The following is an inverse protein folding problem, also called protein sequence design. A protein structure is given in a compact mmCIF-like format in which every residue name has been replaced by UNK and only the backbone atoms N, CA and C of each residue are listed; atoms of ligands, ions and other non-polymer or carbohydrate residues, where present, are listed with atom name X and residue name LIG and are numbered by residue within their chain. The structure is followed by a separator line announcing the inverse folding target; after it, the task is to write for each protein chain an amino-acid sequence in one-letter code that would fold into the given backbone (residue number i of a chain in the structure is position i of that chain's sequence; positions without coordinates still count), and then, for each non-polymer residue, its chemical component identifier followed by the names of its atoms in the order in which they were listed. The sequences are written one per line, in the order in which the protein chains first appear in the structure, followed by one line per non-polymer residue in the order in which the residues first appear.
data_IF_809706146402
#
_entry.id   IF_809706146402
#
_cell.length_a   1.000
_cell.length_b   1.000
_cell.length_c   1.000
_cell.angle_alpha   90.00
_cell.angle_beta   90.00
_cell.angle_gamma   90.00
#
_symmetry.space_group_name_H-M   'P 1'
#
loop_
_entity.id
_entity.type
_entity.pdbx_description
1 polymer ?
#
# COMPACT_ATOMS: atom_id res chain seq x y z
N UNK A 1 -16.18 45.67 19.27
CA UNK A 1 -15.90 44.94 18.29
C UNK A 1 -14.85 44.49 18.17
N UNK A 2 -14.66 43.08 18.48
CA UNK A 2 -13.72 42.12 17.81
C UNK A 2 -13.28 41.86 16.59
N UNK A 3 -12.30 42.40 15.77
CA UNK A 3 -11.96 42.41 14.68
C UNK A 3 -11.32 41.12 14.63
N UNK A 4 -11.91 40.15 13.72
CA UNK A 4 -11.30 38.95 13.41
C UNK A 4 -10.82 39.42 12.55
N UNK A 5 -9.38 38.79 12.47
CA UNK A 5 -8.55 38.75 11.24
C UNK A 5 -8.69 37.41 10.45
N UNK A 6 -8.83 37.49 9.36
CA UNK A 6 -9.05 36.58 8.65
C UNK A 6 -8.08 36.55 7.87
N UNK A 7 -6.69 35.28 7.72
CA UNK A 7 -5.84 35.52 7.06
C UNK A 7 -5.89 34.30 6.24
N UNK A 8 -5.84 34.26 4.40
CA UNK A 8 -5.84 33.73 3.18
C UNK A 8 -4.26 33.67 2.96
N UNK A 9 -3.90 32.52 2.97
CA UNK A 9 -2.58 32.20 2.32
C UNK A 9 -2.46 31.31 0.90
N UNK A 10 -1.71 32.49 0.41
CA UNK A 10 -1.65 32.09 -1.25
C UNK A 10 -0.25 31.44 -1.58
N UNK A 11 0.08 30.29 -2.06
CA UNK A 11 1.40 29.32 -2.38
C UNK A 11 1.29 30.02 -3.84
N UNK A 12 2.59 30.56 -4.11
CA UNK A 12 2.91 30.48 -5.27
C UNK A 12 3.90 29.76 -5.80
N UNK A 13 3.11 28.64 -6.79
CA UNK A 13 3.98 27.99 -7.31
C UNK A 13 4.86 28.28 -8.11
N UNK A 14 6.14 27.91 -8.29
CA UNK A 14 7.38 28.02 -9.02
C UNK A 14 7.57 26.68 -9.55
N UNK A 15 9.13 26.67 -11.40
CA UNK A 15 8.99 25.99 -11.23
C UNK A 15 9.54 24.93 -10.87
N UNK A 16 9.96 23.52 -11.06
CA UNK A 16 10.08 22.94 -9.87
C UNK A 16 11.50 22.75 -10.10
N UNK A 17 12.54 22.09 -8.83
CA UNK A 17 14.04 22.15 -9.09
C UNK A 17 14.48 20.96 -9.36
N UNK A 18 15.28 20.96 -10.37
CA UNK A 18 15.43 19.76 -11.61
C UNK A 18 16.80 19.32 -10.76
N UNK A 19 16.55 18.08 -10.40
CA UNK A 19 17.29 17.71 -9.29
C UNK A 19 17.41 15.64 -9.82
N UNK A 20 18.49 14.82 -9.77
CA UNK A 20 18.30 13.82 -9.90
C UNK A 20 17.92 13.06 -8.70
N UNK A 21 17.14 11.89 -9.16
CA UNK A 21 16.67 11.11 -7.81
C UNK A 21 18.29 10.38 -7.87
N UNK A 22 18.70 10.38 -6.15
CA UNK A 22 19.34 10.19 -5.59
C UNK A 22 19.74 8.69 -5.84
N UNK A 23 21.16 8.27 -5.86
CA UNK A 23 21.41 6.96 -6.49
C UNK A 23 21.30 5.73 -5.49
N UNK A 24 20.64 4.48 -6.21
CA UNK A 24 19.89 3.47 -4.96
C UNK A 24 18.51 3.06 -4.86
N UNK A 25 18.00 4.42 -5.14
CA UNK A 25 16.40 4.64 -4.91
C UNK A 25 15.67 3.98 -6.16
N UNK A 26 14.58 3.63 -5.43
CA UNK A 26 13.39 2.90 -6.79
C UNK A 26 12.02 3.39 -6.54
N UNK A 27 11.54 3.42 -7.64
CA UNK A 27 9.86 3.86 -7.36
C UNK A 27 9.05 3.21 -6.66
N UNK A 28 8.24 4.72 -5.93
CA UNK A 28 7.28 4.35 -4.86
C UNK A 28 7.93 4.82 -3.84
N UNK A 29 7.83 4.17 -2.42
CA UNK A 29 8.75 4.15 -1.07
C UNK A 29 9.78 4.00 -0.68
N UNK A 30 10.89 4.95 -0.34
CA UNK A 30 12.32 4.14 -0.27
C UNK A 30 12.43 4.63 1.37
N UNK A 31 12.29 3.54 2.76
CA UNK A 31 12.73 4.18 3.70
C UNK A 31 14.06 4.08 3.69
N UNK A 32 14.84 5.22 4.40
CA UNK A 32 16.30 5.26 4.56
C UNK A 32 16.76 5.49 5.55
N UNK A 33 16.21 5.95 6.92
CA UNK A 33 16.39 5.34 8.21
C UNK A 33 14.84 5.75 9.06
N UNK A 34 14.89 5.55 10.23
CA UNK A 34 13.94 5.61 11.04
C UNK A 34 12.77 7.01 11.30
N UNK A 35 13.68 8.25 10.45
CA UNK A 35 13.10 9.34 11.02
C UNK A 35 12.55 9.79 9.24
N UNK A 36 13.11 8.80 8.05
CA UNK A 36 13.46 9.69 7.04
C UNK A 36 12.95 8.65 5.42
N UNK A 37 11.96 9.14 4.85
CA UNK A 37 11.74 8.38 3.58
C UNK A 37 11.60 8.92 2.09
N UNK A 38 12.20 8.74 1.80
CA UNK A 38 12.60 9.17 -0.04
C UNK A 38 10.94 8.49 0.05
N UNK A 39 9.95 9.53 -1.00
CA UNK A 39 8.95 8.79 -2.01
C UNK A 39 9.43 9.42 -3.28
N UNK A 40 9.37 8.47 -4.76
CA UNK A 40 9.92 8.52 -6.19
C UNK A 40 8.45 7.88 -6.73
N UNK A 41 8.17 8.53 -7.66
CA UNK A 41 7.14 8.99 -8.19
C UNK A 41 7.71 8.84 -9.90
N UNK A 42 7.26 7.74 -10.43
CA UNK A 42 6.92 8.02 -12.21
C UNK A 42 5.86 8.57 -12.78
N UNK A 43 5.81 9.83 -12.99
CA UNK A 43 4.75 11.21 -13.91
C UNK A 43 5.16 11.30 -14.69
N UNK A 44 5.33 11.12 -15.89
CA UNK A 44 5.70 12.12 -17.03
C UNK A 44 4.40 12.94 -17.56
N UNK A 45 4.77 14.42 -18.14
CA UNK A 45 4.32 15.61 -18.65
C UNK A 45 3.48 16.41 -17.90
N UNK A 46 3.90 15.67 -16.63
CA UNK A 46 3.45 16.70 -15.34
C UNK A 46 4.45 18.15 -14.83
N UNK A 47 3.82 18.92 -14.36
CA UNK A 47 4.68 20.48 -14.43
C UNK A 47 4.66 20.61 -13.23
N UNK A 48 4.09 19.92 -12.13
CA UNK A 48 4.50 20.14 -10.34
C UNK A 48 3.67 19.01 -9.95
N UNK A 49 4.38 18.54 -8.65
CA UNK A 49 3.71 18.13 -7.81
C UNK A 49 4.46 18.09 -6.55
N UNK A 50 3.58 17.86 -5.39
CA UNK A 50 3.51 17.65 -3.82
C UNK A 50 3.38 16.48 -3.51
N UNK A 51 4.01 16.32 -2.31
CA UNK A 51 3.39 15.46 -1.58
C UNK A 51 2.84 15.57 -0.38
N UNK A 52 1.59 15.17 -0.31
CA UNK A 52 0.92 15.99 1.08
C UNK A 52 0.13 15.17 1.67
N UNK A 53 0.10 15.21 3.13
CA UNK A 53 -0.14 14.21 4.11
C UNK A 53 -0.32 14.42 5.57
N UNK A 54 -0.31 13.72 6.28
CA UNK A 54 -0.03 13.94 7.38
C UNK A 54 1.28 14.45 7.98
N UNK A 55 2.33 14.25 7.49
CA UNK A 55 3.80 14.86 7.71
C UNK A 55 3.53 16.31 7.48
N UNK A 56 2.95 16.78 6.49
CA UNK A 56 3.03 18.40 6.31
C UNK A 56 1.11 19.09 6.67
N UNK A 57 0.66 18.69 7.62
CA UNK A 57 -0.54 18.80 8.13
C UNK A 57 -1.77 19.42 7.03
N UNK A 58 -1.35 18.15 6.05
CA UNK A 58 -2.15 18.49 5.11
C UNK A 58 -2.21 20.02 4.08
N UNK A 59 -0.99 20.41 4.00
CA UNK A 59 -0.64 21.46 3.78
C UNK A 59 0.07 21.71 2.27
N UNK A 60 0.22 22.41 1.19
CA UNK A 60 1.27 22.89 0.57
C UNK A 60 2.21 23.30 0.96
N UNK A 61 3.38 22.47 1.46
CA UNK A 61 4.62 23.06 1.64
C UNK A 61 5.72 22.60 0.81
N UNK A 62 6.60 23.98 1.02
CA UNK A 62 8.22 23.90 0.30
C UNK A 62 8.65 22.13 0.78
N UNK A 63 8.81 21.98 1.79
CA UNK A 63 9.19 20.76 1.96
C UNK A 63 8.94 19.04 1.16
N UNK A 64 7.46 19.56 0.88
CA UNK A 64 6.81 18.53 -0.07
C UNK A 64 6.53 19.13 -1.62
N UNK A 65 7.42 20.03 -1.77
CA UNK A 65 6.90 20.16 -3.26
C UNK A 65 8.76 18.92 -3.87
N UNK A 66 8.04 19.06 -4.98
CA UNK A 66 9.02 17.35 -5.45
C UNK A 66 10.00 18.13 -6.56
N UNK A 67 11.32 17.20 -6.53
CA UNK A 67 12.19 17.39 -7.39
C UNK A 67 11.66 16.83 -9.05
N UNK A 68 12.23 17.54 -9.74
CA UNK A 68 11.82 16.69 -11.62
C UNK A 68 13.28 15.93 -11.80
N UNK A 69 13.60 14.98 -11.53
CA UNK A 69 14.27 14.39 -12.09
C UNK A 69 14.97 14.73 -13.73
N UNK A 70 15.90 14.69 -14.50
CA UNK A 70 16.15 15.51 -15.66
C UNK A 70 16.24 14.66 -16.94
N UNK A 71 15.45 13.26 -16.29
CA UNK A 71 14.80 12.19 -17.39
C UNK A 71 13.17 13.30 -17.70
N UNK A 72 13.18 13.97 -16.96
CA UNK A 72 11.39 14.81 -17.24
C UNK A 72 10.42 13.90 -17.11
N UNK A 73 10.31 13.11 -16.53
CA UNK A 73 9.40 12.09 -15.76
C UNK A 73 9.41 11.35 -14.67
N UNK A 74 10.58 11.36 -14.06
CA UNK A 74 10.63 10.72 -12.40
C UNK A 74 10.30 12.11 -11.37
N UNK A 75 9.60 12.22 -10.40
CA UNK A 75 9.71 13.18 -9.28
C UNK A 75 10.08 12.34 -8.22
N UNK A 76 10.58 13.15 -7.20
CA UNK A 76 11.03 12.86 -6.12
C UNK A 76 11.17 13.52 -4.93
N UNK A 77 10.83 13.74 -3.96
CA UNK A 77 10.85 14.11 -2.21
C UNK A 77 11.57 13.08 -1.22
N UNK A 78 12.20 14.17 -0.74
CA UNK A 78 12.62 13.10 1.15
C UNK A 78 12.01 14.02 1.61
N UNK A 79 11.56 13.09 2.89
CA UNK A 79 10.57 13.85 3.86
C UNK A 79 11.94 13.11 5.14
N UNK A 80 12.05 14.43 6.10
CA UNK A 80 12.96 14.17 7.02
C UNK A 80 11.62 14.48 8.54
N UNK A 81 12.69 13.95 10.07
CA UNK A 81 11.89 14.47 10.70
C UNK A 81 10.83 14.20 11.46
N UNK A 82 10.11 12.60 10.55
CA UNK A 82 9.34 11.85 10.55
C UNK A 82 9.24 11.01 12.43
N UNK A 83 7.72 10.97 12.86
CA UNK A 83 7.79 10.05 14.29
C UNK A 83 8.38 8.16 14.14
N UNK A 84 9.13 7.99 14.87
CA UNK A 84 9.28 6.62 14.66
C UNK A 84 8.15 5.53 14.80
N UNK A 85 8.17 4.53 13.68
CA UNK A 85 6.74 3.94 14.00
C UNK A 85 5.32 4.29 13.50
N UNK A 86 5.38 5.90 13.25
CA UNK A 86 4.04 6.40 13.05
C UNK A 86 3.60 6.41 11.87
N UNK A 87 2.21 6.04 11.54
CA UNK A 87 1.93 5.79 10.19
C UNK A 87 1.66 7.02 10.03
N UNK A 88 1.92 7.67 8.36
CA UNK A 88 2.14 8.73 7.76
C UNK A 88 1.10 8.88 6.44
N UNK A 89 -0.70 8.89 6.47
CA UNK A 89 -1.14 9.00 4.84
C UNK A 89 -0.40 10.31 4.58
N UNK A 90 -0.71 9.91 2.98
CA UNK A 90 -0.09 11.21 2.15
C UNK A 90 -0.86 10.58 0.79
N UNK A 91 -0.91 11.88 -0.21
CA UNK A 91 -1.49 11.91 -1.91
C UNK A 91 -0.50 12.86 -2.30
N UNK A 92 -0.34 12.08 -4.01
CA UNK A 92 0.25 13.52 -4.51
C UNK A 92 -1.23 14.19 -4.89
N UNK A 93 -0.49 15.42 -4.84
CA UNK A 93 -1.02 16.62 -5.52
C UNK A 93 -0.61 17.12 -6.79
N UNK A 94 -0.94 16.61 -7.95
CA UNK A 94 -0.29 17.50 -9.14
C UNK A 94 -1.03 18.20 -9.98
N UNK A 95 -0.29 19.03 -10.60
CA UNK A 95 -0.92 20.07 -11.81
C UNK A 95 -1.95 20.70 -10.84
N UNK A 96 -2.24 21.02 -9.99
CA UNK A 96 -3.27 21.93 -9.26
C UNK A 96 -4.73 21.41 -9.23
N UNK A 97 -4.86 20.17 -9.56
CA UNK A 97 -6.04 19.54 -9.50
C UNK A 97 -6.62 18.05 -9.12
N UNK A 98 -5.38 17.21 -9.37
CA UNK A 98 -5.47 15.93 -9.23
C UNK A 98 -4.68 15.51 -8.09
N UNK A 99 -5.84 15.13 -7.14
CA UNK A 99 -5.24 14.43 -5.65
C UNK A 99 -5.47 12.69 -5.91
N UNK A 100 -4.04 12.65 -5.58
CA UNK A 100 -3.84 10.62 -6.29
C UNK A 100 -3.14 10.01 -5.26
N UNK A 101 -3.55 9.11 -4.87
CA UNK A 101 -2.75 8.14 -4.12
C UNK A 101 -1.32 7.69 -4.69
N UNK A 102 -0.37 6.82 -3.68
CA UNK A 102 0.75 6.63 -4.61
C UNK A 102 0.53 4.79 -4.88
N UNK A 103 0.95 4.70 -6.73
CA UNK A 103 0.56 3.61 -7.18
C UNK A 103 1.07 2.50 -6.64
N UNK A 104 2.30 2.53 -5.80
CA UNK A 104 3.35 2.26 -5.44
C UNK A 104 3.33 2.20 -3.86
N UNK A 105 2.00 2.28 -3.09
CA UNK A 105 1.54 2.41 -1.96
C UNK A 105 1.71 0.82 -1.75
N UNK A 106 2.00 0.60 -0.25
CA UNK A 106 2.20 -0.96 0.27
C UNK A 106 1.13 -1.01 1.12
N UNK A 107 0.58 0.38 2.09
CA UNK A 107 -1.17 0.13 2.11
C UNK A 107 -1.64 1.32 1.84
N UNK A 108 -3.09 0.80 1.57
CA UNK A 108 -4.05 2.02 1.85
C UNK A 108 -5.01 2.55 2.63
N UNK A 109 -5.92 3.58 2.48
CA UNK A 109 -6.75 3.80 3.42
C UNK A 109 -8.11 4.26 2.30
N UNK A 110 -9.08 3.49 2.59
CA UNK A 110 -10.32 3.67 1.83
C UNK A 110 -11.77 4.16 2.38
N UNK A 111 -11.69 5.30 1.96
CA UNK A 111 -13.28 6.10 2.86
C UNK A 111 -13.98 5.42 2.91
N UNK A 112 -14.59 4.35 2.03
CA UNK A 112 -15.98 3.94 1.16
C UNK A 112 -16.09 2.53 2.20
N UNK A 113 -14.75 2.26 2.38
CA UNK A 113 -15.39 0.43 2.65
C UNK A 113 -14.01 0.05 4.35
N UNK A 114 -12.91 0.77 4.60
CA UNK A 114 -12.42 0.62 5.75
C UNK A 114 -13.01 0.62 6.88
N UNK A 115 -13.99 1.38 7.02
CA UNK A 115 -15.11 1.61 8.10
C UNK A 115 -16.22 0.19 8.34
N UNK A 116 -15.97 -0.89 7.33
CA UNK A 116 -16.50 -2.42 7.50
C UNK A 116 -15.20 -2.85 7.84
N UNK A 117 -14.35 -3.00 7.99
CA UNK A 117 -13.28 -4.24 8.44
C UNK A 117 -12.99 -4.14 9.85
N UNK A 118 -13.34 -5.16 10.41
CA UNK A 118 -13.40 -5.46 11.71
C UNK A 118 -12.16 -5.04 12.47
N UNK A 119 -12.03 -4.91 13.68
CA UNK A 119 -10.62 -4.97 14.84
C UNK A 119 -10.08 -6.28 14.60
N UNK A 120 -10.91 -7.00 15.14
CA UNK A 120 -10.41 -8.47 14.85
C UNK A 120 -9.58 -9.12 13.42
N UNK A 121 -10.14 -8.30 12.35
CA UNK A 121 -9.05 -8.59 10.84
C UNK A 121 -8.08 -7.83 11.06
N UNK A 122 -8.10 -6.72 10.70
CA UNK A 122 -7.37 -5.80 10.97
C UNK A 122 -6.86 -4.61 12.24
N UNK A 123 -6.58 -4.87 13.53
CA UNK A 123 -6.06 -4.39 14.54
C UNK A 123 -5.25 -3.26 14.05
N UNK A 124 -6.02 -2.16 14.96
CA UNK A 124 -5.20 -1.07 14.55
C UNK A 124 -5.58 -0.32 13.34
N UNK A 125 -6.41 -0.52 12.63
CA UNK A 125 -6.57 0.28 11.43
C UNK A 125 -6.59 1.79 11.72
N UNK A 126 -5.92 2.34 11.20
CA UNK A 126 -6.11 3.99 11.47
C UNK A 126 -7.15 4.39 11.05
N UNK A 127 -7.69 5.74 11.44
CA UNK A 127 -8.57 6.42 10.64
C UNK A 127 -8.44 7.29 9.54
N UNK A 128 -9.33 6.64 8.53
CA UNK A 128 -9.05 7.56 7.09
C UNK A 128 -8.76 9.33 7.23
N UNK A 129 -8.12 10.12 7.13
CA UNK A 129 -8.11 11.77 7.24
C UNK A 129 -9.30 12.66 6.51
N UNK A 130 -10.72 11.99 7.21
CA UNK A 130 -11.88 13.06 6.95
C UNK A 130 -11.82 14.27 7.02
N UNK A 131 -12.28 14.85 5.61
CA UNK A 131 -11.98 16.68 5.29
C UNK A 131 -10.99 16.81 5.42
N UNK A 132 -9.60 16.11 5.59
CA UNK A 132 -8.48 16.29 4.60
C UNK A 132 -7.96 15.90 3.37
N UNK A 133 -8.44 14.78 3.19
CA UNK A 133 -8.30 13.83 1.78
C UNK A 133 -9.46 13.85 0.96
N UNK A 134 -8.93 13.14 -0.55
CA UNK A 134 -9.96 12.75 -0.86
C UNK A 134 -9.88 11.22 -1.73
N UNK A 135 -10.71 10.59 -1.96
CA UNK A 135 -10.52 9.33 -2.43
C UNK A 135 -9.58 8.49 -1.99
N UNK A 136 -8.80 7.38 -1.75
CA UNK A 136 -7.96 6.72 -1.74
C UNK A 136 -6.64 7.26 -1.12
N UNK A 137 -6.13 7.16 0.42
CA UNK A 137 -5.09 7.65 0.72
C UNK A 137 -3.93 6.48 0.59
N UNK A 138 -2.67 6.70 0.39
CA UNK A 138 -1.39 5.52 0.65
C UNK A 138 -0.77 6.09 1.75
N UNK A 139 -0.13 5.05 3.03
CA UNK A 139 0.69 5.35 4.10
C UNK A 139 1.32 4.41 4.19
N UNK A 140 2.46 5.62 4.46
CA UNK A 140 3.90 5.02 4.62
C UNK A 140 4.24 4.58 6.12
N UNK A 141 5.00 4.11 6.87
CA UNK A 141 5.57 3.74 7.90
C UNK A 141 7.55 3.71 7.97
N UNK A 142 7.60 3.85 8.62
CA UNK A 142 8.82 4.19 9.24
C UNK A 142 9.21 3.10 10.32
N UNK A 143 10.54 2.99 10.66
CA UNK A 143 11.17 1.67 11.12
C UNK A 143 10.13 0.69 11.75
N UNK A 144 9.13 0.01 10.43
CA UNK A 144 8.83 -1.04 10.58
C UNK A 144 9.29 -2.76 11.13
N UNK A 145 8.76 -3.14 12.31
CA UNK A 145 9.27 -4.37 12.38
C UNK A 145 9.99 -5.17 11.62
N UNK A 146 11.07 -5.66 11.47
CA UNK A 146 11.32 -6.83 10.61
C UNK A 146 10.72 -7.73 10.58
N UNK A 147 10.13 -8.55 10.19
CA UNK A 147 9.15 -10.29 10.73
C UNK A 147 10.54 -11.32 10.24
N UNK A 148 10.71 -12.13 11.28
CA UNK A 148 11.42 -12.88 11.54
C UNK A 148 10.57 -14.69 11.41
N UNK A 149 11.31 -14.76 9.81
CA UNK A 149 10.78 -16.08 9.22
C UNK A 149 11.07 -17.36 10.40
N UNK A 150 10.41 -18.02 10.82
CA UNK A 150 10.56 -19.53 11.09
C UNK A 150 10.50 -20.64 10.26
N UNK A 151 10.54 -20.54 8.96
CA UNK A 151 10.73 -20.99 7.69
C UNK A 151 11.62 -20.26 6.92
N UNK A 152 12.90 -19.64 7.09
CA UNK A 152 13.40 -18.67 6.34
C UNK A 152 13.59 -19.40 4.93
N UNK A 153 14.34 -20.96 5.04
CA UNK A 153 14.54 -21.60 3.84
C UNK A 153 13.34 -22.82 3.57
N UNK A 154 12.59 -22.39 2.35
CA UNK A 154 11.66 -23.35 2.26
C UNK A 154 11.78 -23.91 0.76
N UNK A 155 11.45 -25.11 0.69
CA UNK A 155 11.74 -25.92 -0.68
C UNK A 155 10.64 -26.13 -0.70
N UNK A 156 9.94 -25.38 -2.27
CA UNK A 156 8.57 -26.02 -2.43
C UNK A 156 8.77 -27.47 -3.29
N UNK A 157 7.90 -27.75 -3.16
CA UNK A 157 7.75 -29.22 -4.34
C UNK A 157 7.99 -29.05 -5.94
N UNK A 158 8.58 -30.41 -6.58
CA UNK A 158 8.55 -29.67 -8.20
C UNK A 158 7.38 -29.89 -8.41
N UNK A 159 7.46 -29.08 -9.36
CA UNK A 159 6.47 -28.59 -10.57
C UNK A 159 5.36 -30.02 -10.65
N UNK A 160 5.63 -30.87 -11.08
CA UNK A 160 5.32 -32.45 -11.54
C UNK A 160 4.31 -33.04 -10.29
N UNK A 161 4.74 -32.80 -9.23
CA UNK A 161 4.09 -32.96 -8.11
C UNK A 161 3.30 -32.03 -7.27
N UNK A 162 3.25 -31.12 -7.71
CA UNK A 162 1.92 -30.36 -7.13
C UNK A 162 0.77 -30.61 -7.01
N UNK A 163 0.18 -30.61 -5.97
CA UNK A 163 -1.52 -30.84 -5.59
C UNK A 163 -1.83 -29.18 -5.40
N UNK A 164 -2.23 -28.33 -6.27
CA UNK A 164 -2.74 -27.19 -6.00
C UNK A 164 -4.09 -26.92 -5.57
N UNK A 165 -4.33 -26.38 -4.59
CA UNK A 165 -5.74 -25.81 -3.79
C UNK A 165 -5.90 -24.26 -4.27
N UNK A 166 -6.55 -24.00 -5.33
CA UNK A 166 -6.96 -22.77 -5.48
C UNK A 166 -8.56 -21.76 -4.25
N UNK A 167 -7.98 -21.23 -3.78
CA UNK A 167 -8.55 -20.74 -2.74
C UNK A 167 -9.24 -19.29 -2.70
N UNK A 168 -10.01 -18.66 -2.64
CA UNK A 168 -10.75 -17.42 -2.14
C UNK A 168 -10.80 -16.98 -0.37
N UNK A 169 -9.90 -16.23 0.35
CA UNK A 169 -10.19 -15.97 1.24
C UNK A 169 -11.17 -15.72 1.72
N UNK A 170 -12.15 -14.86 1.21
CA UNK A 170 -13.53 -14.49 1.47
C UNK A 170 -14.59 -15.79 1.48
N UNK A 171 -14.20 -16.84 0.77
CA UNK A 171 -15.46 -17.51 0.48
C UNK A 171 -14.97 -18.91 1.59
N UNK A 172 -13.71 -18.81 1.75
CA UNK A 172 -13.45 -20.40 2.15
C UNK A 172 -13.47 -20.32 3.69
N UNK A 173 -13.39 -19.54 4.17
CA UNK A 173 -13.57 -18.97 5.99
C UNK A 173 -14.44 -17.96 6.44
N UNK A 174 -14.95 -18.32 7.17
CA UNK A 174 -15.90 -17.23 7.09
C UNK A 174 -16.24 -15.85 7.94
N UNK A 175 -14.51 -15.69 8.92
CA UNK A 175 -14.09 -14.60 9.54
C UNK A 175 -12.81 -13.76 8.28
N UNK A 176 -12.91 -14.50 7.38
CA UNK A 176 -12.79 -13.89 6.11
C UNK A 176 -11.13 -13.52 5.82
N UNK A 177 -10.60 -14.02 7.12
CA UNK A 177 -9.01 -13.34 7.19
C UNK A 177 -8.02 -14.41 7.51
N UNK A 178 -7.02 -14.10 7.24
CA UNK A 178 -5.54 -14.80 7.04
C UNK A 178 -4.97 -15.91 8.44
N UNK A 179 -5.61 -14.98 9.66
CA UNK A 179 -5.28 -15.44 10.84
C UNK A 179 -6.26 -16.82 11.16
N UNK A 180 -7.70 -17.64 10.51
CA UNK A 180 -8.68 -18.43 10.64
C UNK A 180 -7.64 -19.17 9.43
N UNK A 181 -7.69 -18.79 8.31
CA UNK A 181 -7.35 -19.52 7.40
C UNK A 181 -5.45 -20.66 7.89
N UNK A 182 -4.79 -19.85 8.71
CA UNK A 182 -3.80 -20.68 9.77
C UNK A 182 -4.42 -21.82 10.39
N UNK A 183 -5.59 -21.49 10.99
CA UNK A 183 -6.52 -22.31 11.91
C UNK A 183 -7.21 -23.70 10.64
N UNK A 184 -7.05 -23.53 9.59
CA UNK A 184 -7.76 -24.76 8.55
C UNK A 184 -6.74 -25.67 8.00
N UNK A 185 -5.22 -25.14 7.88
CA UNK A 185 -4.18 -25.79 7.58
C UNK A 185 -4.35 -27.38 7.87
N UNK A 186 -4.47 -27.91 8.69
CA UNK A 186 -4.56 -29.03 8.88
C UNK A 186 -5.79 -29.86 8.09
N UNK A 187 -6.72 -29.33 8.06
CA UNK A 187 -7.69 -29.78 6.72
C UNK A 187 -7.04 -29.73 5.48
N UNK A 188 -6.28 -28.78 5.30
CA UNK A 188 -5.50 -29.11 3.61
C UNK A 188 -4.47 -29.77 3.74
N UNK A 189 -3.88 -29.76 4.49
CA UNK A 189 -3.31 -30.76 4.90
C UNK A 189 -3.37 -32.41 4.71
N UNK A 190 -4.89 -32.63 4.86
CA UNK A 190 -4.74 -33.78 5.27
C UNK A 190 -5.96 -34.78 4.19
N UNK A 191 -6.22 -33.49 3.39
CA UNK A 191 -6.69 -33.64 1.70
C UNK A 191 -5.33 -33.98 1.06
N UNK A 192 -4.16 -33.80 1.37
CA UNK A 192 -3.33 -34.21 0.45
C UNK A 192 -2.24 -33.04 -0.60
N UNK A 193 -3.19 -31.63 0.24
CA UNK A 193 -2.43 -31.03 -0.98
C UNK A 193 -0.60 -30.24 -0.74
N UNK A 194 -0.15 -29.69 -1.41
CA UNK A 194 0.94 -29.35 -0.99
C UNK A 194 1.16 -27.83 -1.73
N UNK A 195 0.44 -27.28 -2.33
CA UNK A 195 0.18 -25.65 -2.67
C UNK A 195 -0.92 -25.16 -2.61
N UNK A 196 -0.74 -24.14 -2.31
CA UNK A 196 -2.18 -23.29 -1.67
C UNK A 196 -2.14 -21.64 -2.69
N UNK A 197 -3.02 -21.97 -3.77
CA UNK A 197 -3.07 -21.13 -4.66
C UNK A 197 -4.05 -19.86 -4.29
N UNK A 198 -3.95 -18.18 -3.82
CA UNK A 198 -4.46 -17.21 -2.99
C UNK A 198 -5.12 -17.04 -4.56
N UNK A 199 -6.82 -16.84 -5.05
CA UNK A 199 -6.97 -15.65 -5.45
C UNK A 199 -6.50 -14.78 -5.23
N UNK A 200 -6.37 -13.35 -6.17
CA UNK A 200 -5.91 -11.98 -6.11
C UNK A 200 -6.23 -11.22 -4.63
N UNK A 201 -4.83 -10.93 -3.75
CA UNK A 201 -5.03 -10.38 -2.46
C UNK A 201 -4.82 -9.19 -2.21
N UNK A 202 -4.16 -8.25 -3.45
CA UNK A 202 -3.85 -7.12 -3.74
C UNK A 202 -4.92 -6.53 -3.35
N UNK A 203 -4.80 -5.18 -3.03
CA UNK A 203 -5.98 -3.79 -2.74
C UNK A 203 -6.69 -4.02 -4.28
N UNK A 204 -8.21 -4.20 -3.66
CA UNK A 204 -9.30 -4.27 -5.17
C UNK A 204 -10.24 -3.22 -4.52
N UNK A 205 -11.32 -2.68 -5.89
CA UNK A 205 -11.83 -1.72 -5.49
C UNK A 205 -13.06 -2.28 -4.43
N UNK A 206 -13.83 -1.92 -3.57
CA UNK A 206 -14.44 -2.82 -2.53
C UNK A 206 -14.11 -3.76 -1.43
N UNK A 207 -15.14 -4.25 -0.77
CA UNK A 207 -14.36 -5.49 -0.13
C UNK A 207 -15.10 -6.87 -0.29
N UNK A 208 -15.70 -6.97 -1.27
CA UNK A 208 -16.67 -7.95 -2.09
C UNK A 208 -16.07 -8.01 -3.30
N UNK A 209 -15.03 -8.98 -3.49
CA UNK A 209 -14.35 -9.11 -4.60
C UNK A 209 -13.55 -10.55 -5.01
N UNK A 210 -13.67 -10.87 -5.92
CA UNK A 210 -12.77 -11.96 -6.48
C UNK A 210 -10.74 -11.81 -6.78
N UNK A 211 -11.09 -10.14 -6.50
CA UNK A 211 -9.88 -9.39 -6.37
C UNK A 211 -8.87 -9.14 -8.27
N UNK A 212 -10.19 -9.54 -8.99
CA UNK A 212 -9.81 -9.18 -10.56
C UNK A 212 -9.86 -8.00 -10.71
N UNK A 213 -10.79 -6.76 -9.77
CA UNK A 213 -10.80 -5.75 -10.21
C UNK A 213 -9.32 -4.60 -9.54
N UNK A 214 -8.20 -4.98 -9.63
CA UNK A 214 -6.99 -4.82 -8.62
C UNK A 214 -7.08 -2.36 -8.83
N UNK A 215 -6.58 -2.51 -7.44
CA UNK A 215 -6.44 -0.80 -7.63
C UNK A 215 -5.09 -0.20 -7.05
N UNK A 216 -4.61 -1.25 -6.35
CA UNK A 216 -3.00 -1.06 -5.99
C UNK A 216 -2.16 -2.56 -6.00
N UNK A 217 -1.24 -2.69 -6.56
CA UNK A 217 -0.97 -4.16 -7.03
C UNK A 217 0.30 -4.77 -6.15
N UNK A 218 0.94 -3.89 -4.90
CA UNK A 218 2.02 -3.48 -3.97
C UNK A 218 1.17 -3.92 -2.76
N UNK A 219 -0.08 -3.18 -2.40
CA UNK A 219 -1.28 -3.30 -1.14
C UNK A 219 -1.61 -4.22 -0.96
N UNK A 220 -1.44 -5.43 0.12
CA UNK A 220 -2.37 -6.38 0.65
C UNK A 220 -3.59 -5.44 0.91
N UNK A 221 -4.52 -6.61 0.70
CA UNK A 221 -6.18 -5.82 0.94
C UNK A 221 -6.16 -5.89 2.23
N UNK A 222 -6.77 -5.05 2.88
CA UNK A 222 -6.69 -5.33 4.19
C UNK A 222 -7.90 -5.45 4.94
N UNK A 223 -8.68 -6.19 4.10
CA UNK A 223 -10.43 -6.77 4.47
C UNK A 223 -9.80 -8.66 4.67
N UNK A 224 -8.67 -9.00 4.40
CA UNK A 224 -8.06 -10.26 4.98
C UNK A 224 -7.04 -10.16 5.95
N UNK A 225 -6.84 -8.63 6.02
CA UNK A 225 -6.09 -8.77 7.14
C UNK A 225 -4.27 -8.00 7.22
N UNK A 226 -3.62 -7.91 8.10
CA UNK A 226 -2.58 -7.32 7.95
C UNK A 226 -1.20 -8.02 7.02
N UNK A 227 -0.07 -7.27 6.75
CA UNK A 227 0.55 -7.70 6.26
C UNK A 227 1.78 -8.79 7.36
N UNK A 228 1.09 -8.86 8.45
CA UNK A 228 1.80 -9.61 9.40
C UNK A 228 1.36 -10.65 9.74
N UNK A 229 -0.28 -10.64 9.38
CA UNK A 229 -1.29 -11.87 9.35
C UNK A 229 -0.95 -13.06 8.11
N UNK A 230 -0.68 -12.49 7.00
CA UNK A 230 -0.29 -12.74 5.66
C UNK A 230 1.30 -13.55 5.90
N UNK A 231 2.40 -12.86 6.64
CA UNK A 231 3.21 -13.63 7.23
C UNK A 231 2.73 -14.57 7.60
N UNK A 232 2.44 -14.57 9.01
CA UNK A 232 2.46 -15.57 9.68
C UNK A 232 1.36 -16.93 9.02
N UNK A 233 0.76 -16.74 7.95
CA UNK A 233 0.08 -17.39 7.05
C UNK A 233 1.06 -18.35 6.32
N UNK A 234 1.94 -17.60 5.32
CA UNK A 234 2.88 -17.79 4.76
C UNK A 234 3.85 -19.06 5.22
N UNK A 235 4.23 -18.47 6.56
CA UNK A 235 5.28 -19.35 7.47
C UNK A 235 4.59 -20.61 7.72
N UNK A 236 3.36 -20.62 8.28
CA UNK A 236 2.87 -21.69 8.64
C UNK A 236 2.27 -22.85 7.13
N UNK A 237 2.19 -22.35 6.38
CA UNK A 237 2.06 -23.06 5.34
C UNK A 237 3.44 -24.03 5.15
N UNK A 238 4.53 -22.97 4.96
CA UNK A 238 5.73 -23.61 4.91
C UNK A 238 6.65 -24.51 5.68
N UNK A 239 5.92 -24.26 7.16
CA UNK A 239 5.89 -24.87 8.13
C UNK A 239 5.38 -26.64 8.52
N UNK A 240 4.22 -26.61 7.29
CA UNK A 240 3.26 -28.04 7.07
C UNK A 240 3.96 -28.40 5.69
N UNK A 241 4.58 -27.78 4.85
CA UNK A 241 5.32 -28.61 3.41
C UNK A 241 4.52 -27.96 2.59
N UNK A 242 3.29 -26.48 2.68
CA UNK A 242 2.55 -26.50 1.66
C UNK A 242 3.35 -25.32 1.16
N UNK A 243 3.36 -25.22 -0.01
CA UNK A 243 3.73 -23.80 -1.20
C UNK A 243 2.73 -22.88 -1.09
N UNK A 244 2.88 -21.33 -1.08
CA UNK A 244 1.86 -20.77 -1.54
C UNK A 244 1.97 -19.97 -3.36
N UNK A 245 1.27 -19.97 -3.83
CA UNK A 245 1.49 -19.32 -5.11
C UNK A 245 0.45 -18.31 -5.26
N UNK A 246 0.33 -17.13 -5.64
CA UNK A 246 0.02 -15.56 -5.39
C UNK A 246 -0.67 -15.43 -7.06
N UNK A 247 -1.98 -15.36 -6.77
CA UNK A 247 -2.74 -14.99 -8.27
C UNK A 247 -2.76 -13.52 -8.86
N UNK A 248 -1.83 -13.22 -9.26
CA UNK A 248 -1.94 -11.67 -9.88
C UNK A 248 -2.78 -11.07 -11.22
N UNK A 249 -3.30 -10.40 -11.23
CA UNK A 249 -4.20 -9.58 -12.15
C UNK A 249 -3.25 -8.62 -12.61
N UNK A 250 -2.06 -8.47 -13.60
CA UNK A 250 -1.39 -7.61 -14.08
C UNK A 250 -2.08 -7.29 -15.32
N UNK A 251 -2.75 -7.41 -15.70
CA UNK A 251 -3.56 -6.91 -17.33
C UNK A 251 -4.56 -5.78 -17.75
N UNK A 252 -4.73 -5.88 -16.35
CA UNK A 252 -5.88 -4.37 -16.41
C UNK A 252 -5.39 -3.44 -14.48
N UNK A 253 -6.06 -2.29 -14.49
CA UNK A 253 -6.28 -1.73 -13.55
C UNK A 253 -7.83 -1.44 -13.61
N UNK A 254 -8.32 -1.06 -11.75
CA UNK A 254 -9.62 -0.71 -11.99
C UNK A 254 -9.50 0.89 -11.48
N UNK A 255 -11.21 1.70 -11.73
CA UNK A 255 -11.02 3.26 -11.69
C UNK A 255 -10.58 3.75 -10.73
N UNK A 256 -9.97 3.39 -9.44
CA UNK A 256 -9.41 3.44 -8.46
C UNK A 256 -8.35 3.79 -8.11
N UNK A 257 -7.67 3.18 -9.26
CA UNK A 257 -6.15 2.86 -9.18
C UNK A 257 -4.99 3.92 -9.65
N UNK A 258 -4.54 4.46 -9.15
CA UNK A 258 -3.48 5.94 -9.51
C UNK A 258 -3.00 6.08 -10.90
N UNK A 259 -2.97 4.32 -11.23
CA UNK A 259 -2.23 4.52 -12.69
C UNK A 259 -3.57 4.89 -14.10
N UNK A 260 -4.86 4.64 -13.49
CA UNK A 260 -5.97 5.07 -14.21
C UNK A 260 -6.50 6.61 -14.29
N UNK A 261 -5.87 7.36 -12.73
CA UNK A 261 -6.36 8.46 -12.59
C UNK A 261 -5.38 9.43 -13.13
N UNK A 262 -4.00 9.11 -13.16
CA UNK A 262 -2.57 9.61 -14.02
C UNK A 262 -2.71 9.75 -15.38
N UNK A 263 -3.45 8.87 -15.86
CA UNK A 263 -3.47 8.56 -17.29
C UNK A 263 -4.60 8.35 -17.73
#
# INVERSE_FOLDING_TARGET
GDVKEDSTYFYVIGAPDIAAVPAGLHQGINYIDDNTVTLVLYAPYKQYIFAVGEHSNWMLQEASYMHLDPDNATWWVTLTGLDVGKEYPYQYFIDGTLWVADPLAEKVLDPWNDSYISEATYPGLIDYPTGKASGIVSVFQTAQPEYTWAIPEFTPPADEDLVVYELLVRDFVAARNYQTLVDTLSYLKDLGINAIELMPIMEFEGNESWGYNPSFFIALDKYYGTREAFKIFVDSCHANGIAVILDIAMNHAFGQSPLVQMW
#
